data_IF_596809993656
#
_entry.id   IF_596809993656
#
_cell.length_a   1.000
_cell.length_b   1.000
_cell.length_c   1.000
_cell.angle_alpha   90.00
_cell.angle_beta   90.00
_cell.angle_gamma   90.00
#
_symmetry.space_group_name_H-M   'P 1'
#
loop_
_entity.id
_entity.type
_entity.pdbx_description
1 polymer ?
#
# COMPACT_ATOMS: atom_id res chain seq x y z
N UNK A 1 26.61 19.12 -39.93
CA UNK A 1 25.47 18.64 -40.19
C UNK A 1 24.93 17.52 -39.73
N UNK A 2 25.34 16.68 -38.37
CA UNK A 2 25.25 15.33 -38.18
C UNK A 2 23.79 15.34 -37.09
N UNK A 3 23.25 16.35 -36.47
CA UNK A 3 22.73 16.48 -35.55
C UNK A 3 21.44 16.58 -35.46
N UNK A 4 20.74 17.07 -36.59
CA UNK A 4 18.79 16.85 -36.36
C UNK A 4 18.52 15.28 -36.65
N UNK A 5 19.30 14.01 -37.19
CA UNK A 5 18.47 13.11 -37.52
C UNK A 5 18.40 12.50 -36.12
N UNK A 6 19.07 12.44 -35.23
CA UNK A 6 19.10 12.10 -33.97
C UNK A 6 17.75 12.86 -32.97
N UNK A 7 17.68 14.48 -33.26
CA UNK A 7 16.28 14.60 -32.25
C UNK A 7 15.32 13.95 -33.20
N UNK A 8 15.11 13.75 -34.18
CA UNK A 8 13.65 13.82 -34.89
C UNK A 8 13.29 12.10 -34.60
N UNK A 9 13.99 11.33 -34.59
CA UNK A 9 13.92 10.13 -34.20
C UNK A 9 13.95 9.52 -32.90
N UNK A 10 14.08 10.64 -32.11
CA UNK A 10 14.05 10.49 -30.70
C UNK A 10 12.35 11.07 -30.63
N UNK A 11 11.93 11.66 -30.99
CA UNK A 11 10.40 12.51 -30.91
C UNK A 11 9.62 11.67 -31.49
N UNK A 12 10.10 10.80 -32.82
CA UNK A 12 9.13 10.01 -33.19
C UNK A 12 8.93 8.61 -32.20
N UNK A 13 10.02 8.45 -32.02
CA UNK A 13 9.69 7.26 -31.02
C UNK A 13 8.72 7.58 -29.56
N UNK A 14 9.53 8.59 -29.41
CA UNK A 14 8.68 8.92 -27.74
C UNK A 14 7.18 9.02 -27.96
N UNK A 15 6.40 9.19 -29.22
CA UNK A 15 4.92 9.68 -30.03
C UNK A 15 4.54 8.05 -30.23
N UNK A 16 5.28 7.07 -30.36
CA UNK A 16 4.82 5.59 -30.65
C UNK A 16 4.57 5.42 -29.68
N UNK A 17 5.18 5.14 -28.62
CA UNK A 17 4.82 4.59 -27.12
C UNK A 17 4.05 5.41 -26.48
N UNK A 18 4.07 6.73 -26.61
CA UNK A 18 2.38 7.68 -26.07
C UNK A 18 0.98 7.40 -26.64
N UNK A 19 1.03 6.63 -28.00
CA UNK A 19 -0.15 6.26 -28.40
C UNK A 19 -0.57 4.30 -27.97
N UNK A 20 0.32 3.54 -27.60
CA UNK A 20 0.03 2.15 -27.79
C UNK A 20 -0.16 2.74 -25.92
N UNK A 21 -1.53 2.23 -25.85
CA UNK A 21 -2.48 1.96 -25.29
C UNK A 21 -2.29 0.30 -25.05
N UNK A 22 -1.16 -0.15 -23.40
CA UNK A 22 -0.78 -1.70 -24.06
C UNK A 22 -2.26 -2.07 -23.63
N UNK A 23 -2.43 -3.17 -24.52
CA UNK A 23 -3.86 -3.76 -24.19
C UNK A 23 -4.11 -4.92 -23.06
N UNK A 24 -2.94 -4.08 -22.18
CA UNK A 24 -3.28 -4.94 -20.64
C UNK A 24 -4.92 -4.99 -20.37
N UNK A 25 -5.50 -5.76 -19.86
CA UNK A 25 -6.51 -5.54 -18.50
C UNK A 25 -6.34 -4.68 -18.02
N UNK A 26 -7.70 -3.88 -17.86
CA UNK A 26 -7.83 -2.72 -16.81
C UNK A 26 -8.32 -3.27 -15.66
N UNK A 27 -8.40 -4.85 -15.58
CA UNK A 27 -9.14 -5.46 -14.41
C UNK A 27 -8.47 -4.92 -13.20
N UNK A 28 -7.36 -5.33 -12.98
CA UNK A 28 -6.06 -5.12 -11.67
C UNK A 28 -6.91 -3.73 -11.14
N UNK A 29 -6.53 -2.84 -12.05
CA UNK A 29 -6.89 -1.46 -11.07
C UNK A 29 -8.33 -1.36 -10.84
N UNK A 30 -9.08 -1.82 -11.25
CA UNK A 30 -10.32 -2.05 -11.23
C UNK A 30 -10.53 -2.75 -9.57
N UNK A 31 -9.78 -4.17 -9.74
CA UNK A 31 -10.06 -4.59 -8.32
C UNK A 31 -9.26 -3.86 -7.52
N UNK A 32 -8.02 -3.30 -7.53
CA UNK A 32 -7.61 -2.39 -6.33
C UNK A 32 -8.68 -1.49 -5.85
N UNK A 33 -9.29 -0.87 -6.92
CA UNK A 33 -10.13 0.62 -6.57
C UNK A 33 -11.27 0.05 -6.02
N UNK A 34 -12.07 -1.51 -6.32
CA UNK A 34 -12.87 -1.46 -6.09
C UNK A 34 -12.66 -2.23 -4.68
N UNK A 35 -11.81 -3.28 -4.18
CA UNK A 35 -11.31 -3.68 -3.00
C UNK A 35 -10.58 -2.42 -1.95
N UNK A 36 -9.99 -1.18 -2.59
CA UNK A 36 -10.25 -0.48 -1.82
C UNK A 36 -11.27 0.42 -0.95
N UNK A 37 -12.43 0.62 -1.82
CA UNK A 37 -13.37 1.42 -1.26
C UNK A 37 -14.29 0.25 -0.79
N UNK A 38 -14.05 -1.26 -0.95
CA UNK A 38 -14.54 -1.72 0.23
C UNK A 38 -13.92 -2.17 1.17
N UNK A 39 -12.34 -2.22 1.29
CA UNK A 39 -12.19 -1.65 2.83
C UNK A 39 -12.07 -0.12 3.41
N UNK A 40 -12.10 0.69 2.74
CA UNK A 40 -12.77 2.45 3.15
C UNK A 40 -13.94 2.30 3.99
N UNK A 41 -14.89 1.54 3.07
CA UNK A 41 -16.27 1.88 3.45
C UNK A 41 -16.66 0.88 4.42
N UNK A 42 -16.45 -0.17 3.83
CA UNK A 42 -16.94 -1.37 4.85
C UNK A 42 -16.41 -1.51 6.11
N UNK A 43 -15.86 -1.27 6.71
CA UNK A 43 -14.95 -1.12 8.07
C UNK A 43 -15.79 -0.24 8.76
N UNK A 44 -16.13 1.18 8.18
CA UNK A 44 -17.14 2.02 8.79
C UNK A 44 -18.91 1.57 9.05
N UNK A 45 -18.91 1.30 7.79
CA UNK A 45 -20.20 0.70 7.41
C UNK A 45 -20.75 -0.84 8.91
N UNK A 46 -19.58 -1.54 8.95
CA UNK A 46 -19.68 -2.82 10.11
C UNK A 46 -19.63 -2.23 11.39
N UNK A 47 -19.09 -0.76 11.81
CA UNK A 47 -18.85 -0.81 12.87
C UNK A 47 -20.14 -0.01 13.20
N UNK A 48 -21.10 0.55 12.37
CA UNK A 48 -22.48 1.56 12.54
C UNK A 48 -23.68 0.73 12.76
N UNK A 49 -23.17 -0.34 11.69
CA UNK A 49 -24.13 -1.57 11.94
C UNK A 49 -24.09 -2.10 13.20
N UNK A 50 -22.99 -2.64 13.31
CA UNK A 50 -23.09 -3.46 14.43
C UNK A 50 -22.99 -2.61 15.59
N UNK A 51 -23.20 -1.42 15.99
CA UNK A 51 -22.86 -0.45 17.41
C UNK A 51 -23.86 -0.98 18.43
N UNK A 52 -24.71 -1.28 18.07
CA UNK A 52 -25.52 -1.53 19.53
C UNK A 52 -25.45 -2.89 20.01
N UNK A 53 -24.82 -4.44 18.87
CA UNK A 53 -24.62 -5.32 19.20
C UNK A 53 -23.87 -5.36 20.29
N UNK A 54 -22.51 -4.80 19.68
CA UNK A 54 -20.72 -4.42 19.88
C UNK A 54 -21.29 -3.74 21.58
N UNK A 55 -21.73 -2.45 22.05
CA UNK A 55 -22.24 -1.79 22.90
C UNK A 55 -22.67 -2.95 24.08
N UNK A 56 -23.50 -3.98 23.68
CA UNK A 56 -24.30 -4.99 24.71
C UNK A 56 -23.31 -6.17 25.07
N UNK A 57 -22.45 -6.82 23.90
CA UNK A 57 -21.54 -7.71 24.21
C UNK A 57 -20.90 -7.59 24.59
N UNK A 58 -20.93 -8.38 26.29
CA UNK A 58 -19.90 -8.42 27.22
C UNK A 58 -18.48 -8.81 26.83
N UNK A 59 -17.37 -8.24 27.25
CA UNK A 59 -16.07 -8.33 26.70
C UNK A 59 -15.42 -9.72 26.73
N UNK A 60 -15.86 -10.59 27.14
CA UNK A 60 -15.61 -12.04 27.52
C UNK A 60 -16.51 -12.70 26.22
N UNK A 61 -17.25 -12.08 25.51
CA UNK A 61 -17.97 -12.99 24.26
C UNK A 61 -16.81 -12.20 23.11
N UNK A 62 -16.81 -11.23 23.19
CA UNK A 62 -15.85 -10.68 22.10
C UNK A 62 -14.47 -11.08 22.50
N UNK A 63 -14.18 -11.58 23.31
CA UNK A 63 -12.98 -12.39 23.53
C UNK A 63 -12.60 -13.76 22.65
N UNK A 64 -13.97 -14.43 22.77
CA UNK A 64 -14.26 -16.01 22.43
C UNK A 64 -14.71 -15.63 20.72
N UNK A 65 -15.30 -15.18 20.00
CA UNK A 65 -15.36 -14.65 18.82
C UNK A 65 -14.15 -14.17 18.30
N UNK A 66 -13.02 -13.65 19.20
CA UNK A 66 -11.56 -12.99 18.37
C UNK A 66 -11.35 -14.31 18.18
N UNK A 67 -11.08 -15.05 18.81
CA UNK A 67 -10.39 -16.80 17.92
C UNK A 67 -10.91 -17.50 16.50
N UNK A 68 -11.83 -16.63 16.03
CA UNK A 68 -12.24 -16.72 14.90
C UNK A 68 -12.33 -15.52 13.80
N UNK A 69 -13.55 -15.21 13.45
CA UNK A 69 -13.97 -13.95 12.67
C UNK A 69 -14.17 -12.66 13.14
N UNK A 70 -13.97 -12.41 14.68
CA UNK A 70 -13.75 -11.42 15.49
C UNK A 70 -12.73 -10.37 15.34
N UNK A 71 -11.37 -11.78 14.95
CA UNK A 71 -9.88 -11.33 14.80
C UNK A 71 -9.98 -10.50 13.59
N UNK A 72 -10.48 -11.37 12.93
CA UNK A 72 -10.18 -11.02 11.38
C UNK A 72 -11.06 -9.22 11.17
N UNK A 73 -12.70 -9.21 12.04
CA UNK A 73 -12.97 -8.28 11.73
C UNK A 73 -12.22 -6.88 12.59
N UNK A 74 -12.10 -6.93 13.33
CA UNK A 74 -10.73 -6.12 13.99
C UNK A 74 -9.79 -5.51 13.17
N UNK A 75 -8.92 -6.84 12.64
CA UNK A 75 -7.82 -6.47 11.62
C UNK A 75 -8.56 -5.78 10.64
N UNK A 76 -9.32 -5.77 10.10
CA UNK A 76 -10.11 -4.83 8.81
C UNK A 76 -11.11 -3.91 9.56
N UNK A 77 -10.98 -3.67 10.46
CA UNK A 77 -11.37 -1.99 11.65
C UNK A 77 -9.53 -1.18 11.51
N UNK A 78 -8.74 -2.30 11.54
CA UNK A 78 -7.48 -1.12 12.26
C UNK A 78 -6.78 -0.99 10.95
N UNK A 79 -7.21 -2.09 9.80
CA UNK A 79 -5.96 -2.15 8.77
C UNK A 79 -7.24 -1.79 7.54
N UNK A 80 -7.74 -1.55 7.43
CA UNK A 80 -9.07 -1.38 6.06
C UNK A 80 -9.07 -0.88 5.53
N UNK A 81 -9.07 0.94 6.49
CA UNK A 81 -9.12 2.06 6.33
C UNK A 81 -7.59 2.55 5.83
N UNK A 82 -6.36 2.05 6.10
CA UNK A 82 -5.06 2.30 5.51
C UNK A 82 -5.02 1.64 4.25
N UNK A 83 -5.14 0.41 4.28
CA UNK A 83 -4.83 -0.34 3.05
C UNK A 83 -6.10 0.32 1.88
N UNK A 84 -6.75 0.13 2.53
CA UNK A 84 -8.06 0.76 1.53
C UNK A 84 -8.18 1.95 0.28
N UNK A 85 -7.71 3.03 1.61
CA UNK A 85 -7.29 4.14 0.73
C UNK A 85 -5.84 4.15 -0.46
N UNK A 86 -4.65 3.11 0.05
CA UNK A 86 -3.35 2.82 -0.05
C UNK A 86 -4.26 1.48 -1.96
N UNK A 87 -5.16 1.00 -1.83
CA UNK A 87 -5.33 0.17 -2.91
C UNK A 87 -5.98 1.17 -3.78
N UNK A 88 -6.93 1.87 -3.35
CA UNK A 88 -7.83 2.97 -3.84
C UNK A 88 -6.57 4.14 -4.85
N UNK A 89 -5.67 4.21 -4.09
CA UNK A 89 -4.53 5.19 -4.90
C UNK A 89 -3.66 4.25 -5.73
N UNK A 90 -3.58 3.21 -5.42
CA UNK A 90 -2.61 2.70 -6.62
C UNK A 90 -3.90 2.28 -7.73
N UNK A 91 -4.56 1.48 -7.46
CA UNK A 91 -5.72 1.27 -8.54
C UNK A 91 -6.18 2.40 -9.41
N UNK A 92 -6.42 4.00 -8.68
CA UNK A 92 -6.75 5.20 -9.55
C UNK A 92 -5.75 5.53 -10.53
N UNK A 93 -4.24 5.18 -9.94
CA UNK A 93 -3.03 5.11 -10.41
C UNK A 93 -2.87 4.56 -11.77
N UNK A 94 -2.99 2.96 -11.81
CA UNK A 94 -3.35 2.21 -12.57
C UNK A 94 -4.02 2.73 -13.70
N UNK A 95 -5.48 3.45 -13.35
CA UNK A 95 -6.75 3.56 -14.48
C UNK A 95 -6.74 4.89 -15.27
N UNK A 96 -5.83 6.10 -14.37
CA UNK A 96 -6.04 7.26 -14.59
C UNK A 96 -4.50 8.19 -14.69
N UNK A 97 -4.72 8.72 -15.82
CA UNK A 97 -3.54 9.80 -16.03
C UNK A 97 -2.80 10.40 -14.68
N UNK A 98 -1.42 10.46 -14.61
CA UNK A 98 -0.92 11.21 -13.27
C UNK A 98 -1.45 12.44 -13.01
N UNK A 99 -1.84 13.25 -14.03
CA UNK A 99 -2.68 14.90 -13.50
C UNK A 99 -3.83 14.39 -12.65
N UNK A 100 -4.48 13.37 -13.04
CA UNK A 100 -5.79 12.93 -12.36
C UNK A 100 -5.36 12.19 -10.83
N UNK A 101 -4.34 11.01 -10.54
CA UNK A 101 -3.97 10.63 -9.62
C UNK A 101 -3.76 11.71 -8.48
N UNK A 102 -3.15 12.73 -8.52
CA UNK A 102 -2.88 13.83 -8.06
C UNK A 102 -4.19 14.04 -7.44
N UNK A 103 -5.19 14.75 -8.15
CA UNK A 103 -6.57 15.22 -7.27
C UNK A 103 -7.11 14.37 -6.56
N UNK A 104 -6.89 12.81 -6.75
CA UNK A 104 -7.53 11.86 -6.09
C UNK A 104 -6.57 11.17 -4.56
N UNK A 105 -5.06 11.74 -5.06
CA UNK A 105 -3.97 11.45 -4.04
C UNK A 105 -4.02 12.53 -2.88
N UNK A 106 -4.22 13.95 -3.39
CA UNK A 106 -4.26 14.61 -2.37
C UNK A 106 -5.42 14.86 -1.48
N UNK A 107 -6.60 14.73 -1.54
CA UNK A 107 -7.57 15.04 -0.35
C UNK A 107 -7.29 13.56 0.22
N UNK A 108 -7.27 12.38 -0.37
CA UNK A 108 -7.08 11.29 0.83
C UNK A 108 -5.56 11.46 1.89
N UNK A 109 -4.97 12.09 1.05
CA UNK A 109 -3.51 12.42 2.30
C UNK A 109 -3.96 13.51 2.80
N UNK A 110 -5.03 14.13 2.73
CA UNK A 110 -5.80 15.41 3.65
C UNK A 110 -6.28 14.89 4.89
N UNK A 111 -7.30 13.86 4.43
CA UNK A 111 -8.41 13.34 5.15
C UNK A 111 -7.82 12.53 6.15
N UNK A 112 -6.74 12.02 5.70
CA UNK A 112 -5.89 10.80 6.37
C UNK A 112 -4.82 11.58 7.44
N UNK A 113 -4.21 12.73 6.82
CA UNK A 113 -3.24 13.67 7.99
C UNK A 113 -4.17 14.06 8.96
N UNK A 114 -5.70 15.07 8.38
CA UNK A 114 -6.15 15.36 9.50
C UNK A 114 -6.87 14.73 10.52
N UNK A 115 -7.23 13.42 10.24
CA UNK A 115 -7.84 12.11 10.80
C UNK A 115 -6.90 11.95 12.02
N UNK A 116 -5.47 11.81 11.76
CA UNK A 116 -4.18 11.18 12.50
C UNK A 116 -3.94 12.64 13.58
N UNK A 117 -4.24 13.83 13.27
CA UNK A 117 -3.85 14.95 13.73
C UNK A 117 -4.95 15.26 14.48
N UNK A 118 -5.71 14.72 14.44
CA UNK A 118 -7.06 14.64 15.34
C UNK A 118 -7.06 13.75 16.43
N UNK A 119 -6.96 12.69 15.96
CA UNK A 119 -6.49 11.45 16.91
C UNK A 119 -5.29 11.54 18.10
N UNK A 120 -4.00 12.44 16.70
CA UNK A 120 -3.03 12.64 17.90
C UNK A 120 -3.12 13.61 18.70
N UNK A 121 -3.74 14.66 18.66
CA UNK A 121 -4.22 15.80 19.73
C UNK A 121 -5.16 15.43 20.28
N UNK A 122 -5.67 14.54 20.47
CA UNK A 122 -6.59 13.83 21.27
C UNK A 122 -6.19 12.87 22.02
N UNK A 123 -5.27 12.22 22.04
CA UNK A 123 -4.29 10.99 22.88
C UNK A 123 -3.25 11.82 23.52
N UNK A 124 -2.83 12.96 22.87
CA UNK A 124 -0.94 13.73 23.55
C UNK A 124 -2.07 14.39 24.77
N UNK A 125 -3.29 14.95 24.95
CA UNK A 125 -3.61 15.33 26.17
C UNK A 125 -3.42 14.38 27.54
N UNK A 126 -3.04 13.24 27.27
CA UNK A 126 -3.55 12.16 27.90
C UNK A 126 -1.89 11.21 28.35
N UNK A 127 -1.18 10.87 27.31
CA UNK A 127 0.18 10.14 27.27
C UNK A 127 1.21 10.55 26.92
N UNK A 128 2.11 9.40 27.22
CA UNK A 128 4.27 9.39 26.80
C UNK A 128 4.24 9.60 25.95
N UNK A 129 5.55 10.06 26.13
CA UNK A 129 6.61 10.27 24.74
C UNK A 129 6.68 8.96 23.59
N UNK A 130 6.43 8.09 24.14
CA UNK A 130 6.36 6.81 22.92
C UNK A 130 5.49 6.88 22.22
N UNK A 131 4.00 7.13 22.64
CA UNK A 131 2.87 7.17 21.85
C UNK A 131 3.03 7.92 20.76
N UNK A 132 3.65 9.39 21.09
CA UNK A 132 3.78 10.51 20.20
C UNK A 132 4.79 10.39 19.27
N UNK A 133 6.37 9.71 19.62
CA UNK A 133 7.07 8.91 18.69
C UNK A 133 6.18 8.07 17.77
N UNK A 134 5.36 7.28 17.80
CA UNK A 134 4.62 6.09 17.33
C UNK A 134 3.89 6.67 16.19
N UNK A 135 2.98 7.93 16.54
CA UNK A 135 2.15 9.05 16.01
C UNK A 135 2.94 9.32 14.66
N UNK A 136 4.05 9.70 15.28
CA UNK A 136 4.98 10.60 14.04
C UNK A 136 5.36 9.53 13.13
N UNK A 137 5.89 8.62 13.89
CA UNK A 137 6.48 7.59 12.35
C UNK A 137 5.61 7.35 11.66
N UNK A 138 4.15 6.97 12.25
CA UNK A 138 3.02 6.40 11.07
C UNK A 138 3.09 7.54 10.31
N UNK A 139 2.97 8.95 10.71
CA UNK A 139 2.41 10.07 9.89
C UNK A 139 3.70 9.92 8.43
N UNK A 140 5.03 9.81 9.17
CA UNK A 140 5.83 9.53 7.81
C UNK A 140 6.18 8.53 7.15
N UNK A 141 5.49 7.21 7.49
CA UNK A 141 5.64 6.23 6.75
C UNK A 141 4.29 6.52 5.50
N UNK A 142 3.38 6.99 6.20
CA UNK A 142 2.28 7.65 5.27
C UNK A 142 2.44 8.18 3.79
N UNK A 143 3.20 9.32 4.56
CA UNK A 143 3.78 10.22 3.81
C UNK A 143 5.20 9.69 2.58
N UNK A 144 6.02 8.98 3.08
CA UNK A 144 6.95 8.04 2.30
C UNK A 144 6.44 7.50 1.00
N UNK A 145 5.01 6.79 1.92
CA UNK A 145 4.35 5.45 0.59
C UNK A 145 3.38 6.66 -0.46
N UNK A 146 2.95 7.51 -0.06
CA UNK A 146 2.60 8.56 -1.09
C UNK A 146 3.35 9.08 -2.14
N UNK A 147 4.83 9.39 -1.38
CA UNK A 147 5.82 10.06 -2.05
C UNK A 147 5.78 8.59 -3.32
N UNK A 148 6.39 7.20 -2.73
CA UNK A 148 6.94 6.07 -3.60
C UNK A 148 5.54 6.09 -4.91
N UNK A 149 4.03 6.02 -4.52
CA UNK A 149 3.12 6.39 -5.50
C UNK A 149 3.37 7.20 -6.22
N UNK A 150 3.20 7.97 -5.86
CA UNK A 150 3.49 9.45 -6.70
C UNK A 150 4.81 9.37 -7.94
N UNK A 151 5.71 8.65 -7.23
CA UNK A 151 7.24 8.37 -8.03
C UNK A 151 6.53 7.62 -8.93
N UNK A 152 6.25 6.84 -8.39
CA UNK A 152 5.59 5.59 -9.72
C UNK A 152 4.83 5.86 -10.66
N UNK A 153 3.78 6.75 -9.95
CA UNK A 153 2.43 6.70 -10.93
C UNK A 153 3.11 7.59 -12.12
N UNK A 154 4.03 8.68 -11.78
CA UNK A 154 5.06 9.09 -12.66
C UNK A 154 5.57 8.94 -14.09
N UNK A 155 6.46 7.68 -13.42
CA UNK A 155 7.37 6.89 -14.26
C UNK A 155 6.57 6.22 -14.90
N UNK A 156 5.63 5.03 -14.50
CA UNK A 156 5.07 3.86 -15.01
C UNK A 156 4.63 4.05 -16.44
N UNK A 157 3.96 5.55 -17.13
CA UNK A 157 3.63 5.10 -18.17
C UNK A 157 5.14 5.52 -19.24
N UNK A 158 6.08 6.27 -19.14
CA UNK A 158 7.17 6.12 -19.83
C UNK A 158 7.99 5.11 -19.94
N UNK A 159 7.19 3.82 -18.86
CA UNK A 159 8.69 2.84 -19.44
C UNK A 159 8.16 1.98 -20.39
N UNK A 160 8.63 0.56 -20.70
CA UNK A 160 8.23 0.15 -21.72
C UNK A 160 7.61 -1.25 -20.73
N UNK A 161 6.51 -1.36 -21.39
CA UNK A 161 5.80 -2.13 -20.42
C UNK A 161 5.94 -4.04 -19.91
N UNK A 162 7.61 -4.10 -20.29
CA UNK A 162 8.34 -5.09 -19.20
C UNK A 162 8.48 -4.75 -18.15
N UNK A 163 9.15 -3.04 -18.00
CA UNK A 163 9.80 -2.50 -16.80
C UNK A 163 8.50 -2.04 -16.28
N UNK A 164 7.34 -1.56 -16.80
CA UNK A 164 5.88 -1.38 -16.20
C UNK A 164 5.91 -2.29 -15.12
N UNK A 165 5.87 -3.94 -15.73
CA UNK A 165 6.00 -5.25 -14.57
C UNK A 165 6.76 -4.94 -13.56
N UNK A 166 7.83 -4.62 -13.91
CA UNK A 166 9.10 -4.81 -13.02
C UNK A 166 8.95 -3.55 -11.83
N UNK A 167 8.35 -2.37 -12.24
CA UNK A 167 7.65 -1.21 -11.53
C UNK A 167 6.50 -1.80 -10.50
N UNK A 168 5.51 -2.58 -11.25
CA UNK A 168 4.34 -2.80 -10.30
C UNK A 168 4.49 -3.44 -9.55
N UNK A 169 5.51 -4.90 -9.51
CA UNK A 169 6.00 -5.52 -8.46
C UNK A 169 6.69 -5.02 -7.50
N UNK A 170 7.22 -3.96 -7.16
CA UNK A 170 8.17 -3.02 -6.76
C UNK A 170 7.14 -1.95 -5.44
N UNK A 171 6.05 -1.90 -6.90
CA UNK A 171 5.33 -1.20 -5.80
C UNK A 171 4.78 -1.85 -4.83
N UNK A 172 3.92 -3.10 -5.59
CA UNK A 172 3.48 -4.37 -4.62
C UNK A 172 4.15 -4.37 -3.24
N UNK A 173 5.51 -4.55 -3.50
CA UNK A 173 6.06 -4.75 -2.55
C UNK A 173 6.42 -3.77 -0.95
N UNK A 174 6.79 -2.47 -1.75
CA UNK A 174 6.55 -1.14 -0.98
C UNK A 174 5.05 -1.11 -0.27
N UNK A 175 3.87 -1.10 -1.11
CA UNK A 175 2.41 -2.01 -0.75
C UNK A 175 2.95 -2.64 1.10
N UNK A 176 3.10 -3.69 1.12
CA UNK A 176 3.13 -5.16 2.16
C UNK A 176 3.73 -4.52 2.88
N UNK A 177 5.22 -3.76 2.55
CA UNK A 177 6.01 -3.64 3.59
C UNK A 177 5.53 -2.29 4.45
N UNK A 178 5.00 -1.04 3.56
CA UNK A 178 4.23 0.17 4.04
C UNK A 178 2.93 -0.66 5.26
N UNK A 179 2.11 -1.72 5.00
CA UNK A 179 1.34 -2.33 5.68
C UNK A 179 2.00 -3.35 7.25
N UNK A 180 3.10 -3.82 6.95
CA UNK A 180 3.66 -4.28 8.08
C UNK A 180 4.06 -3.04 8.92
N UNK A 181 4.76 -1.92 8.24
CA UNK A 181 4.87 -1.08 9.19
C UNK A 181 4.06 -0.14 10.21
N UNK A 182 2.86 -0.16 9.10
CA UNK A 182 1.47 0.25 9.69
C UNK A 182 0.87 -0.78 10.83
N UNK A 183 0.73 -1.93 10.69
CA UNK A 183 0.49 -3.10 11.93
C UNK A 183 1.57 -2.63 12.79
N UNK A 184 2.42 -2.82 12.75
CA UNK A 184 3.80 -2.77 13.63
C UNK A 184 3.75 -1.59 14.85
N UNK A 185 3.14 -0.50 14.08
CA UNK A 185 2.94 0.63 14.81
C UNK A 185 1.58 0.30 15.82
N UNK A 186 0.41 0.01 15.20
CA UNK A 186 -0.79 -0.56 16.08
C UNK A 186 -0.54 -1.69 16.95
N UNK A 187 0.68 -2.51 17.07
CA UNK A 187 1.00 -3.22 17.75
C UNK A 187 1.66 -2.99 19.00
N UNK A 188 2.46 -2.44 18.75
CA UNK A 188 3.23 -1.40 19.73
C UNK A 188 2.75 -0.31 20.41
N UNK A 189 1.86 0.45 19.74
CA UNK A 189 1.08 1.94 19.89
C UNK A 189 -0.78 1.20 20.52
N UNK A 190 -1.51 2.28 20.29
CA UNK A 190 -2.67 2.02 20.25
C UNK A 190 -3.17 1.40 19.01
N UNK A 191 -4.09 0.63 19.34
CA UNK A 191 -4.54 -0.26 20.41
C UNK A 191 -4.12 -1.23 20.97
N UNK A 192 -2.83 -2.04 19.96
CA UNK A 192 -2.39 -3.13 20.67
C UNK A 192 -1.39 -3.74 22.10
N UNK A 193 -1.14 -1.78 22.32
CA UNK A 193 -0.05 -1.64 23.54
C UNK A 193 0.76 -3.01 24.32
N UNK A 194 1.54 -3.39 23.00
CA UNK A 194 2.19 -4.95 23.29
C UNK A 194 3.22 -4.68 24.22
N UNK A 195 3.76 -3.38 24.77
CA UNK A 195 5.04 -3.07 25.42
C UNK A 195 4.53 -3.02 26.75
N UNK A 196 2.58 -2.88 27.33
CA UNK A 196 2.24 -2.66 28.90
C UNK A 196 1.70 -3.40 28.96
N UNK A 197 1.86 -4.83 29.09
CA UNK A 197 0.93 -5.85 29.83
C UNK A 197 0.05 -5.31 30.58
N UNK A 198 -0.02 -4.88 31.44
CA UNK A 198 -1.17 -4.46 32.48
C UNK A 198 -2.30 -3.61 31.55
N UNK A 199 -1.75 -2.80 30.82
CA UNK A 199 -3.05 -1.91 30.14
C UNK A 199 -3.74 -3.29 29.15
N UNK A 200 -2.68 -4.27 28.12
CA UNK A 200 -3.33 -5.20 27.81
C UNK A 200 -4.32 -6.60 28.42
N UNK A 201 -4.13 -6.71 29.47
CA UNK A 201 -4.52 -7.30 30.56
C UNK A 201 -5.91 -6.77 31.17
N UNK A 202 -5.72 -5.30 31.00
CA UNK A 202 -6.96 -4.62 31.35
C UNK A 202 -8.32 -4.40 30.40
N UNK A 203 -7.66 -4.40 29.29
CA UNK A 203 -8.18 -4.08 28.23
C UNK A 203 -8.58 -5.50 27.40
N UNK A 204 -8.15 -6.65 27.63
CA UNK A 204 -8.52 -8.35 26.93
C UNK A 204 -7.75 -7.56 25.68
N UNK A 205 -6.95 -7.05 25.44
CA UNK A 205 -6.05 -7.05 23.73
C UNK A 205 -4.96 -8.11 22.95
N UNK A 206 -5.24 -9.26 24.17
CA UNK A 206 -4.01 -9.94 23.81
C UNK A 206 -3.80 -10.61 22.28
N UNK A 207 -5.58 -10.73 22.04
CA UNK A 207 -5.37 -11.38 20.55
C UNK A 207 -5.72 -10.35 19.50
N UNK A 208 -5.54 -9.34 19.88
CA UNK A 208 -5.26 -8.33 19.06
C UNK A 208 -3.81 -8.23 18.78
N UNK A 209 -3.14 -8.08 20.02
CA UNK A 209 -1.79 -8.11 19.49
C UNK A 209 -1.32 -9.48 18.55
N UNK A 210 -1.44 -10.42 18.97
CA UNK A 210 -1.46 -11.93 18.05
C UNK A 210 -1.88 -11.58 16.52
N UNK A 211 -2.93 -11.13 16.70
CA UNK A 211 -3.38 -10.45 15.01
C UNK A 211 -2.51 -9.87 14.56
N UNK A 212 -2.05 -8.84 15.01
CA UNK A 212 -1.22 -7.36 14.59
C UNK A 212 0.33 -8.17 13.97
N UNK A 213 0.68 -9.20 14.86
CA UNK A 213 2.17 -10.00 14.93
C UNK A 213 2.40 -10.98 13.77
N UNK A 214 1.02 -11.22 13.75
CA UNK A 214 0.50 -12.27 12.29
C UNK A 214 0.86 -11.48 11.02
N UNK A 215 -0.39 -10.82 10.83
CA UNK A 215 -0.34 -9.40 9.76
C UNK A 215 1.11 -8.76 9.53
N UNK A 216 1.97 -8.16 10.33
CA UNK A 216 2.97 -7.80 10.17
C UNK A 216 4.20 -9.03 9.52
N UNK A 217 4.24 -10.20 10.29
CA UNK A 217 5.16 -11.24 9.64
C UNK A 217 4.00 -12.09 8.05
N UNK A 218 3.14 -11.68 7.61
CA UNK A 218 2.25 -11.80 6.65
C UNK A 218 2.66 -11.03 5.55
N UNK A 219 2.93 -9.79 5.94
CA UNK A 219 3.17 -8.62 5.20
C UNK A 219 4.42 -8.45 4.77
N UNK A 220 5.62 -9.17 5.75
CA UNK A 220 6.86 -8.98 5.59
C UNK A 220 6.93 -9.68 4.41
N UNK A 221 6.77 -11.22 4.73
CA UNK A 221 7.10 -12.17 3.83
C UNK A 221 6.42 -11.98 2.36
N UNK A 222 4.96 -11.36 2.05
CA UNK A 222 4.51 -11.55 0.94
C UNK A 222 5.63 -10.25 0.18
N UNK A 223 5.91 -9.05 0.96
CA UNK A 223 6.53 -8.19 0.47
C UNK A 223 7.81 -8.69 -0.05
N UNK A 224 8.78 -9.66 0.63
CA UNK A 224 9.66 -9.81 -0.06
C UNK A 224 9.98 -11.21 -1.13
N UNK A 225 8.51 -11.58 -1.50
CA UNK A 225 8.21 -12.46 -2.67
C UNK A 225 7.67 -11.68 -3.94
N UNK A 226 6.82 -10.16 -3.54
CA UNK A 226 7.22 -9.58 -4.43
C UNK A 226 8.10 -8.72 -5.21
N UNK A 227 9.09 -8.70 -4.01
CA UNK A 227 10.44 -7.54 -4.37
C UNK A 227 11.93 -8.88 -4.80
N UNK A 228 11.65 -10.38 -4.81
CA UNK A 228 12.45 -11.02 -5.85
C UNK A 228 11.23 -11.66 -7.29
N UNK A 229 9.83 -11.59 -7.35
CA UNK A 229 9.56 -11.65 -8.73
C UNK A 229 10.07 -10.32 -9.36
N UNK A 230 10.22 -9.21 -8.40
CA UNK A 230 10.46 -8.10 -8.98
C UNK A 230 12.39 -8.08 -9.98
N UNK A 231 13.07 -8.36 -8.86
CA UNK A 231 14.59 -8.63 -8.87
C UNK A 231 14.60 -9.76 -10.74
N UNK A 232 13.79 -10.80 -10.47
CA UNK A 232 13.63 -12.25 -11.72
C UNK A 232 13.21 -11.14 -12.60
N UNK A 233 12.64 -10.44 -12.92
CA UNK A 233 11.47 -10.28 -14.20
C UNK A 233 12.71 -9.00 -14.65
N UNK A 234 13.26 -7.95 -13.94
CA UNK A 234 14.63 -7.06 -14.04
C UNK A 234 15.83 -7.61 -14.73
N UNK A 235 15.82 -8.87 -14.48
CA UNK A 235 17.03 -9.87 -14.70
C UNK A 235 16.95 -10.20 -16.25
N UNK A 236 15.53 -10.78 -17.01
CA UNK A 236 15.40 -11.32 -18.17
C UNK A 236 15.28 -10.44 -18.80
N UNK A 237 15.32 -8.74 -18.28
CA UNK A 237 15.26 -7.81 -19.47
C UNK A 237 16.89 -7.78 -20.11
N UNK A 238 17.70 -7.93 -18.82
CA UNK A 238 19.83 -7.31 -19.69
C UNK A 238 20.12 -8.52 -20.05
N UNK A 239 19.13 -9.82 -20.58
CA UNK A 239 19.55 -10.91 -21.25
C UNK A 239 19.86 -10.60 -22.71
N UNK A 240 18.75 -10.06 -23.34
CA UNK A 240 18.41 -9.91 -24.41
C UNK A 240 19.39 -9.22 -25.70
N UNK A 241 19.97 -7.99 -24.93
CA UNK A 241 20.26 -7.29 -26.50
C UNK A 241 21.90 -7.93 -26.79
N UNK A 242 22.56 -8.49 -26.67
CA UNK A 242 24.11 -9.44 -26.81
C UNK A 242 24.01 -10.49 -27.81
N UNK A 243 23.11 -11.86 -28.14
CA UNK A 243 22.92 -12.67 -28.75
C UNK A 243 22.34 -12.38 -30.48
N UNK A 244 21.65 -11.20 -30.87
CA UNK A 244 21.61 -10.97 -31.77
C UNK A 244 22.75 -9.91 -33.02
N UNK A 245 23.77 -9.22 -31.52
CA UNK A 245 24.54 -9.09 -32.40
C UNK A 245 25.86 -9.43 -33.15
N UNK A 246 25.97 -10.74 -32.06
CA UNK A 246 26.91 -11.92 -32.58
C UNK A 246 26.38 -12.74 -33.87
N UNK A 247 25.25 -12.70 -34.24
CA UNK A 247 24.97 -13.49 -35.23
C UNK A 247 24.84 -12.56 -36.48
N UNK A 248 25.04 -11.29 -36.39
CA UNK A 248 25.19 -10.37 -37.50
C UNK A 248 26.61 -10.72 -37.96
N UNK A 249 27.46 -10.43 -37.14
CA UNK A 249 28.98 -10.73 -37.22
C UNK A 249 29.43 -12.11 -37.98
N UNK A 250 28.93 -12.95 -37.49
CA UNK A 250 28.90 -14.34 -37.78
C UNK A 250 28.68 -14.74 -39.30
N UNK A 251 27.84 -13.99 -40.00
CA UNK A 251 26.97 -13.99 -41.15
C UNK A 251 27.80 -13.14 -42.49
N UNK A 252 28.60 -12.06 -42.20
CA UNK A 252 29.54 -11.94 -43.10
C UNK A 252 31.31 -12.75 -43.51
#
# INVERSE_FOLDING_TARGET
MSNKSSLQARTEHDREFGNASPAHSRAPGVLMVVGGLVLILGAPILIWVFRGALAETNPSVLLSLWYGMGGLVLLYMTAGLPLGAILLAAGGARLYSAKRVGRVLLPLLVIQLVFFMFHAVRLMLDWSLLFLLSAFMGSLFVILFLALVWVWAHQRPSLEPQRQWTGDLQLEAGLCFFSAAWQACGFAGAPGFAMYPEIVQKLGNQSFIAGQAFAVQFFIVLGFVFLLLAMRAGRAQNTEPDEQVNKHDAAI
#
